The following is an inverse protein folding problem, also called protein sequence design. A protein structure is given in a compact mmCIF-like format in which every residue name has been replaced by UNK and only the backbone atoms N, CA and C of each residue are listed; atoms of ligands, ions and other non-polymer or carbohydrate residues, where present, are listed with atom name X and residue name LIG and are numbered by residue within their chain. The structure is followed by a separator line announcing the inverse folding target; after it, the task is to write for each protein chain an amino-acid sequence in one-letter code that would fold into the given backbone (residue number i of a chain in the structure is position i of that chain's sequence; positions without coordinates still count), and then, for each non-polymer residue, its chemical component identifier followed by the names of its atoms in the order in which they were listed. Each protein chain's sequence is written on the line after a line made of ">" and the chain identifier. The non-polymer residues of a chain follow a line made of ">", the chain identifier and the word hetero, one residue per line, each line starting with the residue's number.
data_IF_377745640882
#
_entry.id   IF_377745640882
#
_cell.length_a   1.000
_cell.length_b   1.000
_cell.length_c   1.000
_cell.angle_alpha   90.00
_cell.angle_beta   90.00
_cell.angle_gamma   90.00
#
_symmetry.space_group_name_H-M   'P 1'
#
loop_
_entity.id
_entity.type
_entity.pdbx_description
1 polymer ?
#
# COMPACT_ATOMS: atom_id res chain seq x y z
N UNK A 1 -1.94 27.67 23.13
CA UNK A 1 -3.02 28.19 22.02
C UNK A 1 -3.86 26.93 22.13
N UNK A 2 -5.09 26.62 22.32
CA UNK A 2 -6.12 25.69 21.98
C UNK A 2 -6.44 25.23 20.98
N UNK A 3 -6.60 24.39 19.98
CA UNK A 3 -7.04 24.54 18.73
C UNK A 3 -8.88 24.15 18.61
N UNK A 4 -9.27 24.76 18.03
CA UNK A 4 -10.95 24.74 18.25
C UNK A 4 -11.46 22.89 18.18
N UNK A 5 -12.41 22.77 18.93
CA UNK A 5 -13.10 20.74 19.12
C UNK A 5 -13.19 20.90 18.33
N UNK A 6 -13.96 21.05 16.91
CA UNK A 6 -13.94 20.60 15.68
C UNK A 6 -13.13 20.14 14.92
N UNK A 7 -11.70 20.97 14.99
CA UNK A 7 -10.58 20.26 14.54
C UNK A 7 -10.06 18.93 15.06
N UNK A 8 -10.09 19.31 16.28
CA UNK A 8 -9.49 18.24 17.20
C UNK A 8 -10.26 16.71 16.94
N UNK A 9 -11.53 16.82 16.31
CA UNK A 9 -12.29 15.58 15.97
C UNK A 9 -12.16 15.00 14.72
N UNK A 10 -11.66 15.59 13.88
CA UNK A 10 -11.18 15.84 12.27
C UNK A 10 -10.01 14.39 12.52
N UNK A 11 -9.37 15.37 13.15
CA UNK A 11 -7.45 14.85 13.38
C UNK A 11 -7.77 13.18 14.11
N UNK A 12 -8.56 13.18 15.06
CA UNK A 12 -9.04 12.24 15.98
C UNK A 12 -9.54 10.93 15.10
N UNK A 13 -10.73 11.33 14.18
CA UNK A 13 -11.04 10.25 13.48
C UNK A 13 -10.12 9.80 12.20
N UNK A 14 -9.16 10.67 11.76
CA UNK A 14 -7.97 9.91 10.94
C UNK A 14 -7.12 9.22 11.81
N UNK A 15 -6.70 9.62 12.99
CA UNK A 15 -5.97 8.62 13.49
C UNK A 15 -6.03 7.13 14.29
N UNK A 16 -7.52 7.64 14.77
CA UNK A 16 -8.73 6.46 14.87
C UNK A 16 -8.36 5.31 14.12
N UNK A 17 -8.67 6.02 12.56
CA UNK A 17 -8.80 4.92 11.43
C UNK A 17 -7.50 4.32 11.02
N UNK A 18 -5.95 4.84 11.22
CA UNK A 18 -5.04 4.51 11.10
C UNK A 18 -4.37 3.58 11.87
N UNK A 19 -4.66 4.53 13.47
CA UNK A 19 -4.02 3.05 14.42
C UNK A 19 -5.02 2.07 14.39
N UNK A 20 -6.12 2.20 14.15
CA UNK A 20 -7.36 0.25 14.21
C UNK A 20 -6.57 -0.29 13.07
N UNK A 21 -5.64 0.34 12.00
CA UNK A 21 -5.35 -0.64 10.89
C UNK A 21 -3.84 -0.99 11.02
N UNK A 22 -3.40 -0.44 11.85
CA UNK A 22 -1.58 -1.04 12.54
C UNK A 22 -1.06 0.15 11.33
N UNK A 23 -1.27 1.27 10.57
CA UNK A 23 -0.54 2.07 9.91
C UNK A 23 0.25 3.23 10.20
N UNK A 24 1.29 2.84 9.54
CA UNK A 24 2.74 3.82 9.78
C UNK A 24 2.38 5.23 8.95
N UNK A 25 2.87 6.60 9.36
CA UNK A 25 2.76 7.78 8.48
C UNK A 25 4.18 7.90 8.16
N UNK A 26 4.30 7.65 6.47
CA UNK A 26 5.63 8.10 5.73
C UNK A 26 6.19 9.20 5.70
N UNK A 27 5.40 10.05 5.10
CA UNK A 27 6.10 11.50 4.70
C UNK A 27 6.57 12.35 5.06
N UNK A 28 6.77 11.76 6.59
CA UNK A 28 6.50 13.14 7.81
C UNK A 28 7.17 14.36 7.44
N UNK A 29 8.47 14.02 6.86
CA UNK A 29 9.56 15.51 5.90
C UNK A 29 9.38 16.20 4.92
N UNK A 30 7.66 16.37 4.41
CA UNK A 30 7.29 17.02 3.67
C UNK A 30 6.56 17.89 3.38
N UNK A 31 6.44 19.36 3.15
CA UNK A 31 5.85 20.23 2.88
C UNK A 31 5.09 20.23 1.58
N UNK A 32 3.83 19.15 1.66
CA UNK A 32 3.23 18.86 0.42
C UNK A 32 1.86 20.28 -1.01
N UNK A 33 2.00 20.89 0.61
CA UNK A 33 1.27 22.48 0.02
C UNK A 33 1.80 23.79 0.45
N UNK A 34 2.43 24.43 -0.45
CA UNK A 34 2.73 25.84 -0.57
C UNK A 34 2.25 26.78 0.09
N UNK A 35 2.92 27.97 1.28
CA UNK A 35 2.67 28.82 1.53
C UNK A 35 1.44 29.77 0.24
N UNK A 36 0.38 30.45 0.82
CA UNK A 36 -0.20 31.15 -0.05
C UNK A 36 -0.26 32.41 1.20
N UNK A 37 -0.88 33.53 0.43
CA UNK A 37 -1.17 35.03 1.22
C UNK A 37 -1.95 34.91 2.24
N UNK A 38 -1.30 34.51 3.48
CA UNK A 38 -1.85 34.51 4.89
C UNK A 38 -2.06 33.05 5.33
N UNK A 39 -1.18 32.15 4.50
CA UNK A 39 -1.32 30.52 4.83
C UNK A 39 0.24 30.31 4.95
N UNK A 40 0.71 29.72 6.23
CA UNK A 40 2.11 29.12 6.10
C UNK A 40 1.65 27.51 5.42
N UNK A 41 2.84 27.50 4.77
CA UNK A 41 2.52 26.09 3.88
C UNK A 41 2.68 24.46 5.33
N UNK A 42 2.30 23.88 4.55
CA UNK A 42 1.56 22.55 5.14
C UNK A 42 1.81 21.17 4.81
N UNK A 43 1.47 20.37 5.70
CA UNK A 43 1.39 18.98 4.68
C UNK A 43 0.26 18.44 4.70
N UNK A 44 -0.54 18.61 4.12
CA UNK A 44 -1.82 17.82 3.91
C UNK A 44 -1.93 16.36 3.06
N UNK A 45 -1.21 16.01 1.92
CA UNK A 45 -1.25 14.92 1.39
C UNK A 45 -0.44 13.98 2.16
N UNK A 46 -1.28 12.88 2.67
CA UNK A 46 -0.80 11.90 3.86
C UNK A 46 -0.33 10.48 2.93
N UNK A 47 0.53 10.03 3.70
CA UNK A 47 1.36 8.60 2.89
C UNK A 47 1.23 7.99 4.48
N UNK A 48 0.50 6.68 4.41
CA UNK A 48 0.23 5.91 5.05
C UNK A 48 0.79 4.21 4.47
N UNK A 49 0.75 3.52 5.55
CA UNK A 49 1.71 2.46 5.14
C UNK A 49 1.61 1.29 6.09
N UNK A 50 1.49 0.18 5.51
CA UNK A 50 1.74 -1.09 6.59
C UNK A 50 3.34 -1.16 7.27
N UNK A 51 3.61 -1.86 8.33
CA UNK A 51 4.69 -2.12 8.43
C UNK A 51 5.77 -2.71 7.78
N UNK A 52 5.07 -3.74 7.01
CA UNK A 52 5.64 -4.52 6.13
C UNK A 52 6.39 -3.91 4.85
N UNK A 53 5.52 -2.45 4.34
CA UNK A 53 6.03 -1.67 3.32
C UNK A 53 6.36 -0.17 3.85
N UNK A 54 6.90 -0.49 5.18
CA UNK A 54 8.00 0.53 5.36
C UNK A 54 8.93 0.94 5.34
N UNK A 55 9.56 -0.65 4.97
CA UNK A 55 11.03 -1.05 4.84
C UNK A 55 11.57 -1.23 3.85
N UNK A 56 10.40 -0.82 2.91
CA UNK A 56 10.73 -1.04 1.16
C UNK A 56 10.13 0.10 0.23
N UNK A 57 9.59 1.33 1.09
CA UNK A 57 9.13 2.68 0.35
C UNK A 57 9.69 3.24 1.05
N UNK A 58 10.16 4.41 0.16
CA UNK A 58 10.63 5.83 0.50
C UNK A 58 9.54 7.09 0.07
N UNK A 59 9.87 7.77 0.34
CA UNK A 59 9.04 8.87 -0.24
C UNK A 59 9.52 10.41 -0.01
N UNK A 60 10.21 10.77 -1.18
CA UNK A 60 10.41 12.37 -1.41
C UNK A 60 9.52 13.35 -2.09
N UNK A 61 9.70 14.80 -1.59
CA UNK A 61 9.02 15.73 -2.27
C UNK A 61 9.56 16.07 -3.10
N UNK A 62 9.17 16.16 -4.66
CA UNK A 62 9.77 17.09 -5.58
C UNK A 62 9.24 18.48 -5.26
N UNK A 63 10.61 19.09 -5.90
CA UNK A 63 10.36 20.35 -5.51
C UNK A 63 9.95 21.24 -6.48
N UNK A 64 9.61 20.63 -7.59
CA UNK A 64 9.06 21.20 -9.08
C UNK A 64 7.58 21.10 -8.61
N UNK A 65 6.66 21.93 -8.70
CA UNK A 65 5.32 21.89 -8.37
C UNK A 65 4.88 21.73 -9.30
N UNK A 66 4.89 21.87 -10.50
CA UNK A 66 4.74 21.46 -12.08
C UNK A 66 3.18 22.87 -12.42
N UNK A 67 3.33 23.73 -11.49
CA UNK A 67 2.61 24.57 -11.87
C UNK A 67 1.30 24.66 -11.18
N UNK A 68 1.28 23.65 -9.82
CA UNK A 68 0.30 23.22 -9.08
C UNK A 68 0.70 24.33 -7.85
N UNK A 69 -0.30 24.39 -6.81
CA UNK A 69 -0.06 24.82 -5.40
C UNK A 69 0.20 23.75 -4.29
N UNK A 70 0.45 22.49 -4.72
CA UNK A 70 0.79 21.34 -4.07
C UNK A 70 2.31 21.13 -4.67
N UNK A 71 3.38 20.47 -3.99
CA UNK A 71 4.64 19.52 -4.80
C UNK A 71 3.88 18.37 -4.58
N UNK A 72 4.62 17.46 -5.76
CA UNK A 72 4.54 16.23 -6.09
C UNK A 72 5.50 15.24 -4.86
N UNK A 73 4.68 13.90 -4.45
CA UNK A 73 5.51 13.54 -3.18
C UNK A 73 5.67 12.05 -4.29
N UNK A 74 7.04 12.19 -4.39
CA UNK A 74 7.74 10.75 -4.73
C UNK A 74 7.73 9.42 -4.17
N UNK A 75 7.19 8.28 -4.43
CA UNK A 75 6.63 7.13 -3.73
C UNK A 75 7.91 6.15 -4.82
N UNK A 76 8.75 5.79 -3.69
CA UNK A 76 9.48 4.97 -4.69
C UNK A 76 9.71 3.62 -3.73
N UNK A 77 9.74 2.20 -4.20
CA UNK A 77 9.54 1.09 -3.74
C UNK A 77 10.23 0.16 -4.05
N UNK A 78 11.11 -0.54 -3.84
CA UNK A 78 12.02 -1.54 -4.02
C UNK A 78 10.61 -3.04 -3.81
N UNK A 79 10.47 -3.82 -5.63
CA UNK A 79 9.55 -4.91 -4.82
C UNK A 79 10.48 -6.27 -5.70
N UNK A 80 10.77 -7.53 -5.09
CA UNK A 80 10.88 -8.38 -5.35
C UNK A 80 10.00 -9.30 -5.47
N UNK A 81 9.50 -9.52 -7.26
CA UNK A 81 8.49 -10.74 -7.71
C UNK A 81 9.01 -12.17 -7.50
N UNK A 82 8.44 -12.63 -6.43
CA UNK A 82 7.81 -14.26 -6.43
C UNK A 82 7.82 -14.95 -7.45
N UNK A 83 8.33 -15.39 -8.22
CA UNK A 83 7.30 -16.27 -9.17
C UNK A 83 7.16 -17.70 -8.69
N UNK A 84 5.60 -17.90 -8.39
CA UNK A 84 5.30 -18.88 -8.12
C UNK A 84 5.38 -20.29 -8.89
N UNK A 85 6.18 -21.16 -8.70
CA UNK A 85 6.61 -22.70 -9.57
C UNK A 85 5.60 -23.50 -9.38
N UNK A 86 4.27 -23.73 -9.46
CA UNK A 86 3.65 -25.20 -9.83
C UNK A 86 4.60 -26.15 -9.70
N UNK A 87 4.46 -26.95 -8.95
CA UNK A 87 5.32 -28.69 -9.04
C UNK A 87 4.32 -29.36 -9.50
N UNK A 88 4.52 -29.93 -11.07
CA UNK A 88 3.67 -30.36 -11.52
C UNK A 88 2.78 -31.99 -11.06
N UNK A 89 1.86 -31.81 -10.67
CA UNK A 89 0.59 -32.48 -9.79
C UNK A 89 1.80 -33.97 -10.81
N UNK A 90 2.07 -35.40 -10.05
CA UNK A 90 2.35 -36.21 -10.61
C UNK A 90 1.00 -37.72 -10.98
N UNK A 91 0.58 -37.42 -11.94
CA UNK A 91 -0.62 -37.95 -12.05
C UNK A 91 0.01 -39.55 -11.88
N UNK A 92 -0.75 -40.49 -10.94
CA UNK A 92 -0.31 -41.49 -10.85
C UNK A 92 -1.44 -42.59 -11.25
N UNK A 93 -1.07 -42.95 -13.02
CA UNK A 93 -2.58 -43.95 -13.40
C UNK A 93 -2.42 -45.36 -12.58
N UNK A 94 -3.12 -45.28 -11.61
CA UNK A 94 -3.68 -46.65 -11.63
C UNK A 94 -4.19 -47.44 -12.33
N UNK A 95 -3.47 -48.34 -13.07
CA UNK A 95 -4.17 -49.34 -14.01
C UNK A 95 -5.05 -49.97 -13.93
N UNK A 96 -5.98 -49.44 -14.06
CA UNK A 96 -7.97 -50.45 -13.94
C UNK A 96 -7.41 -51.80 -15.07
N UNK A 97 -7.35 -52.80 -13.85
CA UNK A 97 -7.29 -53.91 -14.70
C UNK A 97 -8.54 -54.59 -15.69
N UNK A 98 -8.88 -53.98 -17.03
CA UNK A 98 -10.11 -54.51 -17.76
C UNK A 98 -10.06 -56.38 -17.33
N UNK A 99 -11.45 -56.86 -16.58
CA UNK A 99 -11.63 -58.05 -17.06
C UNK A 99 -12.07 -58.18 -18.49
N UNK A 100 -11.50 -59.44 -19.44
CA UNK A 100 -12.08 -59.99 -20.60
C UNK A 100 -13.15 -60.45 -20.70
N UNK A 101 -14.44 -59.78 -21.07
CA UNK A 101 -15.39 -60.70 -21.22
C UNK A 101 -15.60 -61.72 -22.39
N UNK A 102 -16.16 -62.89 -22.09
CA UNK A 102 -15.82 -63.77 -22.66
C UNK A 102 -17.18 -64.18 -23.81
N UNK A 103 -16.48 -64.49 -24.81
CA UNK A 103 -17.23 -64.72 -25.94
C UNK A 103 -18.33 -66.11 -25.99
N UNK A 104 -18.95 -66.09 -26.55
CA UNK A 104 -20.00 -66.92 -26.68
C UNK A 104 -19.84 -67.39 -28.16
N UNK A 105 -20.00 -68.69 -28.56
CA UNK A 105 -20.46 -69.37 -29.48
C UNK A 105 -21.39 -69.15 -29.68
#
# INVERSE_FOLDING_TARGET
>A
MELPGYRRERWYRLWLATYNKDLIYLNQETESRMEDTGQASSNIDLIFGTTEMVNIVECEQVMDTWGSDHHPIEIRMEVKVQTYRKKSNRISTKKNKMERIPQRN
#
